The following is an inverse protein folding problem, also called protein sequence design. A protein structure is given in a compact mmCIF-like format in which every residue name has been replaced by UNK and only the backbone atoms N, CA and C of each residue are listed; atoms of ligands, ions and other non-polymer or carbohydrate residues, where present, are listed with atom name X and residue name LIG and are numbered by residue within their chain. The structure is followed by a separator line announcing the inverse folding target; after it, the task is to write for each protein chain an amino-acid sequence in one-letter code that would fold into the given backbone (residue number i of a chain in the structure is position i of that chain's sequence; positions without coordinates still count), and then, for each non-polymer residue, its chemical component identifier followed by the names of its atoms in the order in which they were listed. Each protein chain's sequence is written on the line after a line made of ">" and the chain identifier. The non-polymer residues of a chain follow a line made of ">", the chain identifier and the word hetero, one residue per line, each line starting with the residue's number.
data_IF_130782504927
#
_entry.id   IF_130782504927
#
_cell.length_a   1.000
_cell.length_b   1.000
_cell.length_c   1.000
_cell.angle_alpha   90.00
_cell.angle_beta   90.00
_cell.angle_gamma   90.00
#
_symmetry.space_group_name_H-M   'P 1'
#
loop_
_entity.id
_entity.type
_entity.pdbx_description
1 polymer ?
#
# COMPACT_ATOMS: atom_id res chain seq x y z
N UNK A 1 -60.62 -32.03 14.72
CA UNK A 1 -60.91 -30.64 15.53
C UNK A 1 -61.21 -30.00 14.20
N UNK A 2 -62.23 -30.05 13.68
CA UNK A 2 -64.38 -29.49 14.23
C UNK A 2 -63.69 -27.96 14.45
N UNK A 3 -64.86 -27.46 13.28
CA UNK A 3 -66.20 -27.28 13.76
C UNK A 3 -66.47 -26.62 12.38
N UNK A 4 -67.59 -27.33 11.78
CA UNK A 4 -68.95 -27.22 11.05
C UNK A 4 -69.43 -26.55 11.82
N UNK A 5 -70.86 -26.02 11.85
CA UNK A 5 -72.47 -26.17 11.65
C UNK A 5 -73.14 -24.54 11.79
N UNK A 6 -74.22 -25.15 11.55
CA UNK A 6 -75.57 -24.19 11.46
C UNK A 6 -75.85 -23.01 10.58
N UNK A 7 -76.56 -23.43 9.69
CA UNK A 7 -78.35 -23.93 9.40
C UNK A 7 -79.62 -23.67 10.26
N UNK A 8 -80.33 -22.96 9.22
CA UNK A 8 -81.75 -22.87 9.34
C UNK A 8 -81.86 -21.14 9.51
N UNK A 9 -83.01 -20.81 9.28
CA UNK A 9 -84.14 -21.38 9.03
C UNK A 9 -84.97 -20.45 7.36
N UNK A 10 -86.04 -21.39 7.03
CA UNK A 10 -87.19 -20.86 5.95
C UNK A 10 -87.95 -20.17 6.59
N UNK A 11 -88.91 -19.83 5.77
CA UNK A 11 -90.25 -19.58 6.56
C UNK A 11 -90.76 -18.08 5.13
N UNK A 12 -91.97 -17.80 4.32
CA UNK A 12 -92.57 -17.21 4.10
C UNK A 12 -93.14 -16.80 2.64
N UNK A 13 -93.80 -17.77 1.78
CA UNK A 13 -94.68 -17.17 0.93
C UNK A 13 -95.68 -16.85 1.38
N UNK A 14 -96.17 -15.95 0.28
CA UNK A 14 -97.48 -15.18 -0.06
C UNK A 14 -98.09 -15.72 -1.70
N UNK A 15 -99.25 -15.90 -2.11
CA UNK A 15 -99.60 -16.48 -3.65
C UNK A 15 -99.99 -15.09 -4.12
N UNK A 16 -99.83 -15.06 -5.22
CA UNK A 16 -100.68 -14.40 -6.66
C UNK A 16 -101.22 -13.10 -6.44
N UNK A 17 -100.58 -12.17 -7.55
CA UNK A 17 -101.53 -11.90 -8.61
C UNK A 17 -100.73 -11.45 -9.79
N UNK A 18 -101.22 -11.33 -11.41
CA UNK A 18 -101.56 -11.04 -11.92
C UNK A 18 -99.88 -10.15 -12.64
N UNK A 19 -99.79 -11.33 -14.00
CA UNK A 19 -99.05 -10.61 -15.48
C UNK A 19 -98.14 -9.98 -15.54
N UNK A 20 -96.89 -9.80 -15.66
CA UNK A 20 -95.81 -9.25 -16.58
C UNK A 20 -94.55 -9.83 -16.73
N UNK A 21 -93.89 -10.75 -17.71
CA UNK A 21 -92.74 -10.88 -18.44
C UNK A 21 -91.41 -10.23 -17.71
N UNK A 22 -90.31 -11.46 -16.85
CA UNK A 22 -89.24 -11.95 -16.86
C UNK A 22 -89.25 -13.23 -16.42
N UNK A 23 -88.55 -14.38 -17.63
CA UNK A 23 -88.87 -15.84 -17.30
C UNK A 23 -87.56 -15.55 -17.62
N UNK A 24 -86.72 -15.88 -16.80
CA UNK A 24 -85.24 -15.85 -16.64
C UNK A 24 -85.11 -17.76 -16.26
N UNK A 25 -85.00 -18.61 -16.71
CA UNK A 25 -84.26 -19.60 -16.67
C UNK A 25 -82.75 -20.07 -16.31
N UNK A 26 -82.65 -20.07 -15.42
CA UNK A 26 -80.96 -19.83 -14.69
C UNK A 26 -80.61 -21.78 -14.43
N UNK A 27 -79.55 -21.98 -14.84
CA UNK A 27 -79.37 -23.37 -14.63
C UNK A 27 -79.90 -24.92 -15.52
N UNK A 28 -79.54 -25.35 -15.91
CA UNK A 28 -79.77 -26.50 -17.10
C UNK A 28 -78.40 -27.44 -17.43
N UNK A 29 -77.27 -27.44 -16.54
CA UNK A 29 -76.34 -28.31 -16.80
C UNK A 29 -76.64 -29.54 -17.22
N UNK A 30 -76.73 -30.26 -18.73
CA UNK A 30 -76.92 -31.60 -18.99
C UNK A 30 -78.38 -31.98 -19.25
N UNK A 31 -78.90 -31.01 -19.98
CA UNK A 31 -80.22 -31.66 -21.09
C UNK A 31 -80.15 -31.03 -22.34
N UNK A 32 -80.62 -32.15 -23.50
CA UNK A 32 -80.52 -31.73 -24.67
C UNK A 32 -81.13 -30.41 -25.05
N UNK A 33 -81.75 -30.69 -26.38
CA UNK A 33 -82.34 -29.29 -26.94
C UNK A 33 -83.15 -28.53 -26.44
N UNK A 34 -83.14 -26.94 -26.04
CA UNK A 34 -83.92 -25.98 -25.67
C UNK A 34 -84.24 -25.49 -26.76
N UNK A 35 -85.93 -25.25 -26.10
CA UNK A 35 -87.12 -24.54 -27.05
C UNK A 35 -87.52 -23.20 -26.10
N UNK A 36 -87.84 -22.34 -26.52
CA UNK A 36 -87.89 -20.62 -25.85
C UNK A 36 -88.39 -20.14 -27.23
N UNK A 37 -90.13 -19.79 -26.63
CA UNK A 37 -90.96 -18.87 -27.73
C UNK A 37 -91.55 -17.74 -26.68
N UNK A 38 -91.50 -16.45 -27.37
CA UNK A 38 -92.48 -15.39 -26.91
C UNK A 38 -91.00 -14.78 -25.74
N UNK A 39 -89.73 -14.61 -26.00
CA UNK A 39 -88.82 -13.84 -25.39
C UNK A 39 -88.73 -12.55 -25.53
N UNK A 40 -88.35 -11.67 -24.30
CA UNK A 40 -87.96 -9.92 -24.88
C UNK A 40 -86.33 -10.31 -24.77
N UNK A 41 -85.88 -10.97 -23.73
CA UNK A 41 -84.35 -11.39 -23.90
C UNK A 41 -83.66 -13.07 -23.60
N UNK A 42 -83.13 -13.67 -24.05
CA UNK A 42 -82.61 -14.85 -23.99
C UNK A 42 -80.86 -14.94 -23.38
N UNK A 43 -80.88 -15.71 -22.41
CA UNK A 43 -79.66 -16.26 -22.20
C UNK A 43 -79.17 -17.13 -22.09
N UNK A 44 -78.72 -18.16 -22.91
CA UNK A 44 -78.36 -19.91 -22.75
C UNK A 44 -76.82 -19.64 -23.06
N UNK A 45 -76.64 -21.04 -21.88
CA UNK A 45 -75.32 -21.40 -21.60
C UNK A 45 -75.25 -22.96 -22.10
N UNK A 46 -74.44 -23.45 -22.35
CA UNK A 46 -73.60 -25.10 -22.32
C UNK A 46 -74.84 -25.69 -23.06
N UNK A 47 -75.89 -25.17 -24.24
CA UNK A 47 -77.09 -25.86 -24.89
C UNK A 47 -76.78 -27.12 -25.96
N UNK A 48 -76.58 -27.71 -26.68
CA UNK A 48 -76.21 -28.46 -27.80
C UNK A 48 -76.93 -28.09 -28.67
N UNK A 49 -78.42 -27.85 -28.77
CA UNK A 49 -78.82 -27.07 -29.52
C UNK A 49 -79.82 -26.20 -29.04
N UNK A 50 -80.62 -25.03 -29.58
CA UNK A 50 -81.30 -23.82 -29.29
C UNK A 50 -82.38 -23.88 -30.49
N UNK A 51 -83.84 -23.88 -30.05
CA UNK A 51 -84.95 -23.43 -30.97
C UNK A 51 -85.43 -21.96 -30.37
N UNK A 52 -85.00 -20.96 -31.31
CA UNK A 52 -85.30 -19.98 -30.58
C UNK A 52 -86.87 -19.07 -31.22
N UNK A 53 -88.28 -18.94 -31.00
CA UNK A 53 -89.14 -18.34 -31.30
C UNK A 53 -89.73 -17.41 -30.85
N UNK A 54 -89.99 -16.35 -32.41
CA UNK A 54 -90.27 -14.94 -31.57
C UNK A 54 -89.83 -14.02 -30.15
N UNK A 55 -87.96 -14.70 -30.08
CA UNK A 55 -87.04 -13.95 -29.53
C UNK A 55 -86.68 -12.75 -29.72
N UNK A 56 -86.95 -11.29 -29.35
CA UNK A 56 -85.76 -10.19 -30.12
C UNK A 56 -84.61 -9.91 -29.67
N UNK A 57 -83.83 -10.55 -29.00
CA UNK A 57 -82.76 -10.72 -28.52
C UNK A 57 -82.27 -11.77 -27.69
N UNK A 58 -80.75 -12.22 -27.72
CA UNK A 58 -80.28 -13.62 -27.54
C UNK A 58 -79.09 -13.74 -27.59
N UNK A 59 -78.61 -14.24 -26.19
CA UNK A 59 -76.74 -14.46 -26.16
C UNK A 59 -76.53 -15.81 -26.29
N UNK A 60 -75.86 -16.49 -26.88
CA UNK A 60 -75.60 -17.93 -26.76
C UNK A 60 -74.24 -18.20 -27.12
N UNK A 61 -73.80 -18.78 -25.96
CA UNK A 61 -72.51 -19.05 -25.08
C UNK A 61 -72.31 -20.96 -25.25
N UNK A 62 -71.59 -21.11 -25.95
CA UNK A 62 -70.93 -22.56 -26.39
C UNK A 62 -72.20 -23.26 -27.14
N UNK A 63 -72.97 -22.79 -27.77
CA UNK A 63 -74.46 -23.49 -28.28
C UNK A 63 -74.07 -23.57 -30.04
N UNK A 64 -74.02 -24.53 -30.60
CA UNK A 64 -74.41 -24.76 -31.85
C UNK A 64 -75.93 -23.83 -32.70
N UNK A 65 -75.73 -22.80 -33.07
CA UNK A 65 -77.40 -22.50 -33.69
C UNK A 65 -77.26 -22.62 -34.95
N UNK A 66 -79.29 -23.35 -35.29
CA UNK A 66 -79.84 -23.40 -36.08
C UNK A 66 -81.12 -22.90 -36.43
N UNK A 67 -81.43 -22.11 -37.28
CA UNK A 67 -82.38 -21.78 -37.77
C UNK A 67 -83.17 -20.86 -37.24
N UNK A 68 -83.30 -19.46 -37.17
CA UNK A 68 -83.95 -18.34 -36.94
C UNK A 68 -85.10 -18.24 -37.92
N UNK A 69 -86.50 -18.58 -37.84
CA UNK A 69 -87.31 -18.23 -38.82
C UNK A 69 -88.57 -17.58 -38.03
N UNK A 70 -88.32 -16.33 -38.73
CA UNK A 70 -89.34 -15.29 -38.39
C UNK A 70 -90.95 -15.25 -39.10
N UNK A 71 -92.24 -14.88 -38.37
CA UNK A 71 -92.98 -14.90 -38.83
C UNK A 71 -93.64 -14.10 -37.43
N UNK A 72 -94.76 -13.28 -38.31
CA UNK A 72 -95.36 -12.62 -39.40
C UNK A 72 -95.88 -11.30 -39.71
N UNK A 73 -95.56 -10.15 -40.79
CA UNK A 73 -95.76 -9.43 -40.71
C UNK A 73 -97.48 -10.26 -42.18
N UNK A 74 -98.62 -9.31 -42.04
CA UNK A 74 -99.93 -9.11 -42.23
C UNK A 74 -99.23 -9.08 -44.23
N UNK A 75 -99.34 -9.41 -44.83
CA UNK A 75 -98.72 -8.26 -46.07
C UNK A 75 -99.66 -9.51 -47.27
N UNK A 76 -100.73 -8.53 -47.68
CA UNK A 76 -102.02 -9.34 -48.63
C UNK A 76 -101.47 -10.09 -50.13
N UNK A 77 -101.76 -10.84 -50.39
CA UNK A 77 -101.89 -11.99 -51.39
C UNK A 77 -101.28 -11.49 -52.84
N UNK A 78 -100.38 -10.86 -52.45
CA UNK A 78 -99.80 -10.28 -53.99
C UNK A 78 -97.95 -10.06 -54.02
N UNK A 79 -97.41 -10.40 -53.12
CA UNK A 79 -95.66 -10.41 -53.55
C UNK A 79 -95.29 -11.89 -52.86
N UNK A 80 -95.59 -12.94 -53.39
CA UNK A 80 -94.87 -14.62 -52.73
C UNK A 80 -94.61 -15.20 -54.01
N UNK A 81 -93.87 -14.12 -55.13
CA UNK A 81 -92.79 -14.91 -56.03
C UNK A 81 -91.92 -14.03 -56.51
N UNK A 82 -91.25 -13.38 -55.11
CA UNK A 82 -89.86 -13.04 -55.69
C UNK A 82 -88.63 -13.05 -54.74
N UNK A 83 -88.94 -13.62 -53.86
CA UNK A 83 -87.60 -14.71 -52.69
C UNK A 83 -86.82 -15.71 -52.84
N UNK A 84 -86.37 -16.01 -54.22
CA UNK A 84 -86.22 -17.76 -54.16
C UNK A 84 -84.83 -17.91 -54.89
N UNK A 85 -84.04 -16.28 -55.03
CA UNK A 85 -82.68 -16.51 -55.38
C UNK A 85 -81.46 -15.62 -54.50
N UNK A 86 -81.46 -15.94 -53.50
CA UNK A 86 -80.51 -15.88 -52.22
C UNK A 86 -80.49 -17.53 -51.08
N UNK A 87 -79.15 -18.12 -52.13
CA UNK A 87 -78.60 -19.18 -50.89
C UNK A 87 -76.93 -19.30 -51.49
N UNK A 88 -75.98 -18.39 -51.30
CA UNK A 88 -74.53 -18.86 -50.59
C UNK A 88 -74.83 -17.51 -49.85
N UNK A 89 -74.63 -17.47 -48.50
CA UNK A 89 -73.95 -16.75 -47.78
C UNK A 89 -73.19 -17.36 -46.94
N UNK A 90 -71.78 -17.68 -47.28
CA UNK A 90 -70.69 -17.86 -46.78
C UNK A 90 -70.47 -17.39 -45.19
N UNK A 91 -70.54 -18.62 -44.61
CA UNK A 91 -69.92 -17.90 -42.95
C UNK A 91 -68.36 -18.30 -43.06
N UNK A 92 -68.03 -17.23 -42.85
CA UNK A 92 -66.81 -16.96 -42.71
C UNK A 92 -66.53 -17.29 -40.90
N UNK A 93 -65.68 -17.85 -40.48
CA UNK A 93 -65.55 -18.41 -39.06
C UNK A 93 -64.69 -17.19 -38.85
N UNK A 94 -64.90 -16.36 -38.47
CA UNK A 94 -63.72 -15.39 -38.05
C UNK A 94 -63.01 -15.94 -36.67
N UNK A 95 -61.97 -16.19 -36.79
CA UNK A 95 -61.25 -16.49 -36.12
C UNK A 95 -60.36 -15.67 -35.20
N UNK A 96 -61.38 -15.72 -33.71
CA UNK A 96 -61.56 -14.73 -32.94
C UNK A 96 -59.70 -14.83 -32.08
N UNK A 97 -59.10 -15.84 -32.53
CA UNK A 97 -57.53 -15.76 -32.43
C UNK A 97 -56.21 -15.18 -32.89
N UNK A 98 -57.02 -14.47 -33.65
CA UNK A 98 -55.94 -13.27 -34.54
C UNK A 98 -55.90 -11.93 -34.31
N UNK A 99 -55.80 -11.89 -32.82
CA UNK A 99 -56.13 -10.09 -32.29
C UNK A 99 -54.70 -9.30 -32.78
N UNK A 100 -53.71 -8.95 -33.94
CA UNK A 100 -52.60 -8.23 -33.91
C UNK A 100 -53.55 -6.80 -34.21
N UNK A 101 -53.07 -5.66 -34.23
CA UNK A 101 -53.32 -4.21 -34.82
C UNK A 101 -52.90 -3.89 -35.43
N UNK A 102 -53.70 -3.85 -36.82
CA UNK A 102 -52.44 -2.86 -37.98
C UNK A 102 -52.71 -1.62 -38.44
N UNK A 103 -52.26 -0.88 -38.93
CA UNK A 103 -52.49 0.43 -39.21
C UNK A 103 -51.40 1.17 -40.23
N UNK A 104 -51.79 1.50 -41.50
CA UNK A 104 -50.90 1.47 -42.74
C UNK A 104 -51.20 0.66 -43.71
N UNK A 105 -50.30 1.16 -44.94
CA UNK A 105 -50.54 0.63 -45.95
C UNK A 105 -49.99 -1.43 -46.28
N UNK A 106 -50.43 -2.24 -46.17
CA UNK A 106 -49.34 -3.42 -46.27
C UNK A 106 -48.91 -3.30 -44.54
N UNK A 107 -49.19 -3.39 -43.81
CA UNK A 107 -49.01 -3.48 -42.23
C UNK A 107 -49.49 -4.69 -41.70
N UNK A 108 -48.73 -5.81 -41.12
CA UNK A 108 -48.91 -6.98 -40.99
C UNK A 108 -48.42 -7.35 -39.54
N UNK A 109 -49.79 -7.91 -38.56
CA UNK A 109 -49.72 -7.93 -37.23
C UNK A 109 -49.90 -9.65 -36.91
N UNK A 110 -48.99 -10.66 -37.66
CA UNK A 110 -49.77 -12.51 -37.23
C UNK A 110 -49.47 -12.81 -36.32
N UNK A 111 -48.56 -11.84 -35.19
CA UNK A 111 -48.71 -12.49 -33.81
C UNK A 111 -49.73 -12.26 -33.41
N UNK A 112 -49.84 -13.02 -31.89
CA UNK A 112 -50.92 -12.80 -31.06
C UNK A 112 -50.80 -11.92 -30.41
N UNK A 113 -51.82 -11.28 -30.11
CA UNK A 113 -51.71 -9.55 -29.83
C UNK A 113 -50.76 -8.83 -29.95
N UNK A 114 -50.26 -8.73 -31.35
CA UNK A 114 -49.04 -7.66 -32.04
C UNK A 114 -49.74 -6.62 -32.36
N UNK A 115 -48.60 -5.15 -32.55
CA UNK A 115 -49.16 -4.19 -33.05
C UNK A 115 -48.24 -4.01 -34.35
N UNK A 116 -48.94 -3.39 -35.64
CA UNK A 116 -47.86 -2.95 -36.39
C UNK A 116 -48.69 -1.56 -37.05
N UNK A 117 -47.70 -0.87 -36.85
CA UNK A 117 -48.19 0.66 -37.47
C UNK A 117 -47.30 1.28 -38.13
N UNK A 118 -47.45 1.57 -39.38
CA UNK A 118 -46.36 2.02 -40.38
C UNK A 118 -46.65 0.72 -41.93
N UNK A 119 -46.38 1.72 -43.15
CA UNK A 119 -46.14 1.10 -44.28
C UNK A 119 -45.52 0.27 -43.93
N UNK A 120 -45.88 -1.23 -44.38
CA UNK A 120 -45.13 -2.41 -44.32
C UNK A 120 -44.30 -2.53 -43.28
N UNK A 121 -44.99 -2.41 -42.07
CA UNK A 121 -44.65 -2.86 -40.84
C UNK A 121 -45.07 -4.02 -40.36
N UNK A 122 -44.07 -4.91 -39.91
CA UNK A 122 -44.62 -6.32 -39.82
C UNK A 122 -44.38 -6.89 -37.98
N UNK A 123 -45.40 -7.43 -37.24
CA UNK A 123 -45.29 -7.63 -35.92
C UNK A 123 -45.46 -9.06 -36.05
N UNK A 124 -44.92 -10.05 -35.93
CA UNK A 124 -45.24 -11.66 -36.55
C UNK A 124 -44.36 -12.40 -35.41
N UNK A 125 -44.40 -11.38 -33.87
CA UNK A 125 -43.74 -12.74 -32.75
C UNK A 125 -45.24 -12.36 -31.71
N UNK A 126 -45.39 -13.00 -30.62
CA UNK A 126 -46.16 -12.86 -29.78
C UNK A 126 -46.47 -11.58 -29.03
N UNK A 127 -47.27 -10.69 -29.45
CA UNK A 127 -47.32 -9.53 -28.19
C UNK A 127 -46.32 -8.42 -28.64
N UNK A 128 -45.97 -8.79 -30.07
CA UNK A 128 -44.40 -8.04 -30.18
C UNK A 128 -45.59 -6.35 -30.98
N UNK A 129 -44.62 -5.80 -31.23
CA UNK A 129 -44.97 -3.84 -31.03
C UNK A 129 -43.81 -3.66 -32.66
N UNK A 130 -44.27 -3.48 -34.09
CA UNK A 130 -43.73 -3.23 -34.60
C UNK A 130 -44.19 -1.40 -35.01
N UNK A 131 -43.96 -0.39 -34.94
CA UNK A 131 -43.91 0.94 -35.03
C UNK A 131 -42.86 1.60 -36.33
N UNK A 132 -43.32 1.73 -37.70
CA UNK A 132 -42.55 3.31 -38.23
C UNK A 132 -42.45 2.09 -40.03
N UNK A 133 -42.28 2.81 -40.78
CA UNK A 133 -42.44 2.76 -42.34
C UNK A 133 -41.00 1.15 -42.26
N UNK A 134 -41.48 -0.10 -42.60
CA UNK A 134 -40.53 -1.36 -42.63
C UNK A 134 -39.60 -1.44 -41.35
N UNK A 135 -40.64 -1.25 -40.35
CA UNK A 135 -40.34 -1.79 -39.15
C UNK A 135 -40.42 -3.33 -39.06
N UNK A 136 -39.85 -3.90 -38.30
CA UNK A 136 -40.01 -5.80 -37.63
C UNK A 136 -40.10 -5.99 -36.60
N UNK A 137 -40.56 -6.76 -36.05
CA UNK A 137 -40.63 -7.08 -34.41
C UNK A 137 -41.38 -8.60 -34.25
N UNK A 138 -40.06 -9.51 -34.77
CA UNK A 138 -39.67 -10.63 -35.07
C UNK A 138 -39.64 -12.09 -34.14
N UNK A 139 -39.48 -11.76 -32.89
CA UNK A 139 -39.33 -11.78 -31.36
C UNK A 139 -40.34 -11.77 -30.42
N UNK A 140 -40.48 -12.81 -30.15
CA UNK A 140 -42.10 -13.04 -29.18
C UNK A 140 -41.71 -11.56 -27.99
N UNK A 141 -42.52 -10.84 -27.70
CA UNK A 141 -42.65 -9.96 -26.80
C UNK A 141 -41.50 -8.72 -27.68
N UNK A 142 -41.04 -8.39 -28.61
CA UNK A 142 -40.11 -7.65 -29.31
C UNK A 142 -40.84 -6.82 -29.59
N UNK A 143 -39.99 -5.47 -29.25
CA UNK A 143 -40.57 -3.98 -29.80
C UNK A 143 -39.35 -3.39 -30.70
N UNK A 144 -39.85 -3.01 -31.97
CA UNK A 144 -39.27 -2.26 -33.43
C UNK A 144 -40.01 -0.75 -33.05
N UNK A 145 -39.14 0.30 -33.02
CA UNK A 145 -39.92 1.64 -33.00
C UNK A 145 -39.25 2.41 -33.95
N UNK A 146 -39.29 2.65 -35.50
CA UNK A 146 -38.55 3.34 -36.22
C UNK A 146 -38.61 2.86 -37.54
N UNK A 147 -38.32 3.84 -38.74
CA UNK A 147 -38.23 3.03 -39.70
C UNK A 147 -37.16 2.00 -39.70
N UNK A 148 -37.59 1.02 -40.92
CA UNK A 148 -36.28 -0.30 -40.99
C UNK A 148 -35.74 -0.75 -39.31
N UNK A 149 -36.49 -0.30 -38.06
CA UNK A 149 -36.04 -1.00 -36.99
C UNK A 149 -36.64 -2.54 -37.00
N UNK A 150 -35.83 -3.22 -36.37
CA UNK A 150 -35.89 -4.58 -36.53
C UNK A 150 -34.91 -5.31 -34.83
N UNK A 151 -36.34 -5.70 -34.08
CA UNK A 151 -36.26 -6.17 -33.11
C UNK A 151 -36.72 -7.94 -33.62
N UNK A 152 -35.35 -8.91 -33.22
CA UNK A 152 -35.29 -9.97 -33.99
C UNK A 152 -35.76 -11.11 -33.19
N UNK A 153 -35.60 -10.82 -31.82
CA UNK A 153 -35.42 -12.23 -30.75
C UNK A 153 -36.43 -11.79 -29.84
N UNK A 154 -36.85 -13.29 -28.63
CA UNK A 154 -37.88 -12.96 -27.69
C UNK A 154 -36.82 -11.70 -27.14
N UNK A 155 -38.06 -11.04 -26.62
CA UNK A 155 -37.99 -9.52 -25.63
C UNK A 155 -37.13 -8.63 -25.93
N UNK A 156 -36.47 -9.24 -27.36
CA UNK A 156 -35.57 -7.23 -27.84
C UNK A 156 -36.73 -6.44 -28.15
N UNK A 157 -35.41 -5.21 -27.94
CA UNK A 157 -36.25 -3.88 -28.43
C UNK A 157 -35.19 -2.99 -29.18
N UNK A 158 -35.85 -2.42 -30.25
CA UNK A 158 -35.31 -1.89 -31.25
C UNK A 158 -35.55 -0.59 -31.52
N UNK A 159 -35.25 0.63 -31.02
CA UNK A 159 -36.03 2.15 -31.10
C UNK A 159 -34.78 2.96 -31.52
N UNK A 160 -35.48 3.35 -33.19
CA UNK A 160 -34.62 4.39 -33.71
C UNK A 160 -34.64 3.92 -35.01
N UNK A 161 -34.22 4.60 -36.53
CA UNK A 161 -34.21 4.52 -37.63
C UNK A 161 -32.90 3.61 -37.85
N UNK A 162 -33.43 2.14 -38.30
CA UNK A 162 -32.59 1.25 -38.73
C UNK A 162 -32.00 0.63 -37.40
N UNK A 163 -32.39 0.48 -36.26
CA UNK A 163 -31.83 0.09 -34.67
C UNK A 163 -32.09 -1.43 -35.24
N UNK A 164 -30.96 -2.42 -34.72
CA UNK A 164 -30.96 -3.50 -34.61
C UNK A 164 -31.11 -4.32 -33.07
N UNK A 165 -32.12 -5.05 -32.59
CA UNK A 165 -31.95 -5.68 -31.72
C UNK A 165 -32.42 -7.07 -31.94
N UNK A 166 -30.67 -8.03 -32.29
CA UNK A 166 -30.92 -9.44 -32.68
C UNK A 166 -30.19 -10.18 -31.39
N UNK A 167 -29.47 -9.54 -30.55
CA UNK A 167 -29.85 -10.62 -29.46
C UNK A 167 -30.74 -11.54 -28.23
N UNK A 168 -30.99 -12.48 -27.92
CA UNK A 168 -32.34 -12.38 -27.13
C UNK A 168 -31.96 -11.60 -26.17
N UNK A 169 -33.23 -10.58 -25.61
CA UNK A 169 -33.30 -9.84 -24.60
C UNK A 169 -32.35 -8.40 -24.77
N UNK A 170 -32.11 -8.18 -25.81
CA UNK A 170 -31.31 -7.24 -26.44
C UNK A 170 -31.81 -5.81 -26.37
N UNK A 171 -31.32 -4.64 -26.49
CA UNK A 171 -31.94 -3.50 -26.50
C UNK A 171 -31.08 -2.31 -27.31
N UNK A 172 -31.13 -1.57 -28.26
CA UNK A 172 -30.83 -1.31 -29.62
C UNK A 172 -31.68 0.12 -29.58
N UNK A 173 -31.16 1.39 -28.50
CA UNK A 173 -31.51 2.79 -28.89
C UNK A 173 -30.79 3.67 -29.62
N UNK A 174 -31.67 3.93 -30.59
CA UNK A 174 -30.42 5.02 -31.66
C UNK A 174 -30.61 5.02 -33.53
N UNK A 175 -29.99 5.66 -33.66
CA UNK A 175 -30.39 5.39 -35.29
C UNK A 175 -29.23 4.55 -35.85
N UNK A 176 -29.18 3.04 -36.31
CA UNK A 176 -28.17 2.58 -36.34
C UNK A 176 -27.39 1.96 -35.09
N UNK A 177 -28.53 1.76 -34.18
CA UNK A 177 -27.03 1.18 -33.12
C UNK A 177 -27.87 -0.33 -33.64
N UNK A 178 -26.73 -1.75 -32.63
CA UNK A 178 -26.68 -2.58 -32.70
C UNK A 178 -26.33 -3.65 -31.46
N UNK A 179 -27.78 -4.12 -31.24
CA UNK A 179 -27.70 -5.24 -29.86
C UNK A 179 -27.51 -6.49 -30.52
N UNK A 180 -26.82 -7.28 -30.66
CA UNK A 180 -26.10 -8.30 -31.43
C UNK A 180 -26.00 -9.62 -29.95
N UNK A 181 -25.86 -9.30 -28.64
CA UNK A 181 -25.00 -10.55 -28.00
C UNK A 181 -26.48 -10.30 -26.93
N UNK A 182 -26.61 -11.55 -26.58
CA UNK A 182 -27.76 -12.01 -25.60
C UNK A 182 -27.47 -11.04 -24.29
N UNK A 183 -28.74 -10.37 -24.07
CA UNK A 183 -28.90 -9.61 -23.22
C UNK A 183 -28.36 -8.42 -23.35
N UNK A 184 -27.52 -8.01 -24.16
CA UNK A 184 -26.93 -6.36 -24.59
C UNK A 184 -27.58 -5.78 -24.95
N UNK A 185 -27.15 -4.45 -24.32
CA UNK A 185 -27.40 -2.92 -24.56
C UNK A 185 -26.72 -2.20 -25.54
N UNK A 186 -27.16 -1.75 -26.35
CA UNK A 186 -26.55 -0.52 -27.36
C UNK A 186 -27.19 1.06 -26.91
N UNK A 187 -26.91 1.90 -26.29
CA UNK A 187 -27.45 3.05 -26.72
C UNK A 187 -26.65 4.39 -27.18
N UNK A 188 -27.26 4.79 -28.47
CA UNK A 188 -26.38 6.19 -29.10
C UNK A 188 -26.49 5.47 -30.70
N UNK A 189 -26.45 6.24 -31.50
CA UNK A 189 -26.66 6.15 -32.60
C UNK A 189 -24.99 5.59 -33.45
N UNK A 190 -25.25 4.91 -34.16
CA UNK A 190 -24.10 3.63 -34.27
C UNK A 190 -23.21 2.80 -33.11
N UNK A 191 -24.02 3.11 -32.08
CA UNK A 191 -23.66 2.23 -31.23
C UNK A 191 -23.57 0.34 -31.23
N UNK A 192 -22.73 -0.17 -31.05
CA UNK A 192 -22.57 -1.78 -30.92
C UNK A 192 -22.49 -2.38 -30.11
N UNK A 193 -23.71 -3.17 -29.52
CA UNK A 193 -23.14 -4.05 -28.09
C UNK A 193 -23.03 -6.09 -28.99
N UNK A 194 -22.10 -6.32 -28.52
CA UNK A 194 -22.26 -7.98 -29.37
C UNK A 194 -21.24 -9.03 -28.55
N UNK A 195 -20.80 -8.54 -27.69
CA UNK A 195 -20.98 -9.17 -26.58
C UNK A 195 -21.91 -9.92 -25.76
N UNK A 196 -21.89 -11.11 -25.49
CA UNK A 196 -23.26 -11.36 -24.24
C UNK A 196 -23.05 -10.31 -23.27
N UNK A 197 -24.15 -10.04 -22.72
CA UNK A 197 -24.62 -8.79 -21.63
C UNK A 197 -23.40 -7.47 -21.44
N UNK A 198 -23.16 -7.41 -22.89
CA UNK A 198 -22.47 -6.17 -22.88
C UNK A 198 -23.19 -4.87 -23.20
N UNK A 199 -22.39 -3.36 -22.77
CA UNK A 199 -23.35 -2.42 -22.53
C UNK A 199 -22.65 -1.36 -23.53
N UNK A 200 -22.94 -0.79 -24.99
CA UNK A 200 -22.26 0.31 -25.58
C UNK A 200 -23.43 1.28 -24.98
N UNK A 201 -22.57 2.81 -24.71
CA UNK A 201 -23.55 3.93 -24.68
C UNK A 201 -22.36 4.98 -24.98
N UNK A 202 -23.56 5.46 -26.29
CA UNK A 202 -22.78 6.90 -26.28
C UNK A 202 -22.23 6.51 -28.08
N UNK A 203 -22.72 7.46 -29.20
CA UNK A 203 -22.33 7.59 -30.05
C UNK A 203 -20.90 7.17 -30.86
N UNK A 204 -21.22 5.72 -31.73
CA UNK A 204 -20.07 4.95 -32.03
C UNK A 204 -19.64 4.12 -30.92
N UNK A 205 -19.97 3.84 -29.74
CA UNK A 205 -19.52 3.12 -28.80
C UNK A 205 -19.42 1.49 -29.25
N UNK A 206 -18.80 1.01 -29.25
CA UNK A 206 -18.44 -0.60 -29.09
C UNK A 206 -18.15 -1.46 -28.31
N UNK A 207 -18.98 -2.17 -27.69
CA UNK A 207 -19.04 -3.22 -26.05
C UNK A 207 -18.86 -4.53 -27.06
N UNK A 208 -17.75 -5.27 -27.41
CA UNK A 208 -17.45 -6.32 -27.88
C UNK A 208 -17.32 -7.79 -26.72
N UNK A 209 -16.50 -7.44 -25.36
CA UNK A 209 -16.48 -8.39 -24.57
C UNK A 209 -17.46 -8.86 -24.03
N UNK A 210 -17.55 -10.34 -23.20
CA UNK A 210 -18.92 -10.49 -22.77
C UNK A 210 -18.97 -9.50 -21.62
N UNK A 211 -19.96 -9.44 -20.75
CA UNK A 211 -19.81 -8.15 -19.56
C UNK A 211 -19.14 -7.02 -19.64
N UNK A 212 -18.72 -7.18 -20.65
CA UNK A 212 -18.07 -5.42 -21.09
C UNK A 212 -18.85 -4.12 -20.88
N UNK A 213 -18.12 -3.08 -20.66
CA UNK A 213 -18.73 -1.66 -20.68
C UNK A 213 -17.93 -0.39 -21.77
N UNK A 214 -18.92 -0.19 -22.90
CA UNK A 214 -18.19 0.90 -23.23
C UNK A 214 -18.71 1.89 -23.28
N UNK A 215 -18.36 3.08 -22.32
CA UNK A 215 -18.70 4.44 -21.76
C UNK A 215 -18.54 5.31 -22.67
N UNK A 216 -18.70 6.13 -23.26
CA UNK A 216 -18.79 6.93 -23.74
C UNK A 216 -19.05 7.08 -25.20
N UNK A 217 -18.69 8.44 -26.22
CA UNK A 217 -18.85 8.33 -27.58
C UNK A 217 -17.53 7.79 -27.99
N UNK A 218 -17.03 6.69 -29.16
CA UNK A 218 -16.45 6.09 -30.13
C UNK A 218 -15.50 5.45 -28.74
N UNK A 219 -15.77 4.95 -27.76
CA UNK A 219 -15.29 4.08 -26.36
C UNK A 219 -15.31 2.52 -26.64
N UNK A 220 -14.41 1.67 -26.81
CA UNK A 220 -14.79 0.31 -27.33
C UNK A 220 -13.97 -0.69 -26.05
N UNK A 221 -14.46 -1.13 -25.35
CA UNK A 221 -14.93 -2.45 -25.06
C UNK A 221 -14.21 -3.90 -25.57
N UNK A 222 -13.08 -4.13 -25.21
CA UNK A 222 -12.77 -5.49 -26.23
C UNK A 222 -12.17 -6.60 -25.63
N UNK A 223 -12.63 -6.70 -23.91
CA UNK A 223 -12.03 -7.86 -23.17
C UNK A 223 -13.36 -7.92 -22.22
N UNK A 224 -13.86 -9.45 -22.08
CA UNK A 224 -14.68 -9.87 -21.06
C UNK A 224 -14.32 -9.16 -19.34
N UNK A 225 -15.29 -8.56 -18.84
CA UNK A 225 -15.24 -8.08 -17.77
C UNK A 225 -14.63 -6.70 -17.64
N UNK A 226 -14.81 -5.51 -18.49
CA UNK A 226 -14.04 -4.69 -18.89
C UNK A 226 -14.80 -3.33 -18.85
N UNK A 227 -14.90 -2.25 -17.79
CA UNK A 227 -15.48 -1.39 -18.38
C UNK A 227 -14.27 -0.07 -19.20
N UNK A 228 -14.55 0.26 -20.48
CA UNK A 228 -13.40 1.18 -21.09
C UNK A 228 -14.00 2.76 -21.40
N UNK A 229 -13.51 3.31 -21.12
CA UNK A 229 -13.91 4.82 -21.17
C UNK A 229 -12.95 5.63 -22.41
N UNK A 230 -12.02 4.94 -23.01
CA UNK A 230 -11.14 5.52 -23.94
C UNK A 230 -12.27 6.16 -25.03
N UNK A 231 -11.09 6.96 -26.18
CA UNK A 231 -11.56 7.00 -27.42
C UNK A 231 -11.44 5.89 -28.34
N UNK A 232 -11.56 5.91 -29.01
CA UNK A 232 -11.14 5.40 -30.56
C UNK A 232 -11.20 5.60 -31.80
N UNK A 233 -10.48 5.38 -32.48
CA UNK A 233 -10.91 5.67 -34.29
C UNK A 233 -12.43 4.62 -34.03
N UNK A 234 -12.76 4.96 -35.56
CA UNK A 234 -14.38 4.93 -36.25
C UNK A 234 -13.80 3.48 -36.51
N UNK A 235 -12.84 2.61 -36.62
CA UNK A 235 -12.16 1.97 -37.14
C UNK A 235 -12.41 0.62 -35.42
N UNK A 236 -12.04 1.57 -34.13
CA UNK A 236 -11.88 0.94 -33.33
C UNK A 236 -10.31 -0.09 -33.61
N UNK A 237 -9.77 0.72 -34.22
CA UNK A 237 -8.12 -0.33 -34.59
C UNK A 237 -6.88 0.46 -33.45
N UNK A 238 -7.31 1.56 -33.08
CA UNK A 238 -6.35 2.42 -32.66
C UNK A 238 -7.15 3.61 -31.55
N UNK A 239 -6.43 3.35 -29.92
CA UNK A 239 -7.04 4.06 -29.01
C UNK A 239 -6.29 5.78 -29.58
N UNK A 240 -7.16 6.66 -29.79
CA UNK A 240 -6.81 8.19 -30.37
C UNK A 240 -7.12 8.64 -28.79
N UNK A 241 -7.41 8.92 -27.85
CA UNK A 241 -7.15 9.66 -26.52
C UNK A 241 -8.25 9.03 -25.39
N UNK A 242 -7.54 9.48 -24.41
CA UNK A 242 -8.02 8.96 -22.80
C UNK A 242 -9.37 9.79 -22.63
N UNK A 243 -10.25 9.38 -21.14
CA UNK A 243 -10.77 10.41 -20.65
C UNK A 243 -10.48 10.68 -19.33
N UNK A 244 -10.51 11.90 -18.75
CA UNK A 244 -10.34 12.02 -17.53
C UNK A 244 -11.78 11.06 -16.21
N UNK A 245 -11.23 10.67 -15.09
CA UNK A 245 -12.17 9.72 -14.46
C UNK A 245 -12.39 10.77 -13.23
N UNK A 246 -12.86 11.70 -13.08
CA UNK A 246 -13.31 12.61 -11.89
C UNK A 246 -14.60 12.80 -10.87
N UNK A 247 -14.53 13.21 -9.51
CA UNK A 247 -15.25 13.22 -8.78
C UNK A 247 -15.43 11.72 -8.09
N UNK A 248 -14.58 11.11 -8.20
CA UNK A 248 -13.56 9.86 -7.22
C UNK A 248 -13.59 10.01 -5.70
N UNK A 249 -14.89 9.68 -4.69
CA UNK A 249 -13.90 10.01 -3.47
C UNK A 249 -12.49 8.86 -2.83
N UNK A 250 -12.02 8.51 -2.00
CA UNK A 250 -11.08 8.06 -1.20
C UNK A 250 -11.72 7.02 -1.21
N UNK A 251 -11.00 5.89 -1.78
CA UNK A 251 -11.15 4.29 -1.94
C UNK A 251 -10.63 4.04 -0.25
N UNK A 252 -11.54 2.90 0.27
CA UNK A 252 -11.49 2.49 1.41
C UNK A 252 -11.08 0.93 1.91
N UNK A 253 -11.99 0.18 0.46
CA UNK A 253 -11.79 -1.27 0.03
C UNK A 253 -10.95 -1.37 -0.83
N UNK A 254 -10.08 -2.84 -0.99
CA UNK A 254 -8.98 -3.33 -1.78
C UNK A 254 -9.73 -3.34 -3.83
N UNK A 255 -10.92 -2.92 -3.16
CA UNK A 255 -11.32 -3.34 -5.40
C UNK A 255 -12.12 -1.46 -5.46
N UNK A 256 -11.63 -0.39 -4.49
CA UNK A 256 -11.91 0.49 -4.66
C UNK A 256 -10.96 1.35 -5.79
N UNK A 257 -11.22 2.31 -6.35
CA UNK A 257 -10.47 3.28 -7.52
C UNK A 257 -9.77 4.05 -6.35
N UNK A 258 -8.43 4.10 -6.32
CA UNK A 258 -7.21 5.23 -5.61
C UNK A 258 -7.71 6.58 -6.24
N UNK A 259 -7.61 7.52 -5.23
CA UNK A 259 -7.82 8.91 -6.45
C UNK A 259 -6.42 9.20 -6.59
N UNK A 260 -6.19 10.64 -7.09
CA UNK A 260 -5.01 11.20 -6.78
C UNK A 260 -4.63 11.12 -5.57
N UNK A 261 -5.65 12.14 -4.07
CA UNK A 261 -5.20 12.61 -3.11
C UNK A 261 -4.38 11.68 -2.19
N UNK A 262 -5.38 10.39 -2.03
CA UNK A 262 -4.86 9.80 -1.63
C UNK A 262 -2.98 8.96 -2.08
N UNK A 263 -2.82 8.95 -3.12
CA UNK A 263 -1.73 8.86 -4.36
C UNK A 263 -0.49 9.67 -3.62
N UNK A 264 -0.92 10.84 -3.80
CA UNK A 264 -0.02 12.42 -3.15
C UNK A 264 0.64 12.12 -1.87
N UNK A 265 -0.44 11.90 -1.19
CA UNK A 265 -0.61 11.65 0.53
C UNK A 265 0.27 10.27 0.61
N UNK A 266 0.15 9.37 0.01
CA UNK A 266 1.42 8.27 0.14
C UNK A 266 2.77 8.45 -0.54
N UNK A 267 2.83 9.36 -1.30
CA UNK A 267 3.78 9.75 -1.80
C UNK A 267 4.54 10.89 -0.53
N UNK A 268 3.90 11.66 -0.34
CA UNK A 268 4.51 12.45 0.74
C UNK A 268 5.20 11.57 1.92
N UNK A 269 4.43 10.90 2.29
CA UNK A 269 4.45 10.11 3.99
C UNK A 269 6.02 8.84 3.29
N UNK A 270 6.37 8.88 1.98
CA UNK A 270 7.38 8.36 1.08
C UNK A 270 8.55 8.86 1.55
N UNK A 271 8.24 10.51 1.07
CA UNK A 271 9.71 11.56 0.65
C UNK A 271 10.09 11.67 2.65
N UNK A 272 8.39 12.17 3.56
CA UNK A 272 9.63 12.27 4.81
C UNK A 272 9.80 10.86 5.08
N UNK A 273 9.67 9.79 5.25
CA UNK A 273 10.34 8.94 5.52
C UNK A 273 11.92 8.67 5.21
N UNK A 274 11.96 9.00 4.07
CA UNK A 274 13.55 8.81 3.24
C UNK A 274 13.91 10.41 3.90
N UNK A 275 13.60 11.29 3.97
CA UNK A 275 14.41 12.46 4.99
C UNK A 275 14.44 11.65 5.80
N UNK A 276 13.70 11.31 6.94
CA UNK A 276 14.10 10.64 7.97
C UNK A 276 15.24 10.47 8.04
N UNK A 277 15.55 9.24 7.48
CA UNK A 277 16.15 8.37 7.53
C UNK A 277 17.80 8.95 7.16
N UNK A 278 17.60 9.87 5.86
CA UNK A 278 18.85 9.96 5.85
C UNK A 278 19.58 11.32 6.38
N UNK A 279 18.51 12.12 7.32
CA UNK A 279 18.68 12.86 8.29
C UNK A 279 19.72 11.84 9.40
N UNK A 280 18.88 10.58 9.75
CA UNK A 280 19.23 9.85 10.72
C UNK A 280 20.87 9.59 10.74
N UNK A 281 20.86 8.48 9.75
CA UNK A 281 22.41 8.39 8.67
C UNK A 281 23.49 9.19 9.06
N UNK A 282 23.16 10.72 8.56
CA UNK A 282 23.91 11.60 8.46
C UNK A 282 24.22 12.08 10.25
N UNK A 283 23.21 12.10 10.69
CA UNK A 283 24.02 12.31 12.32
C UNK A 283 24.62 11.41 12.91
N UNK A 284 24.26 10.48 12.72
CA UNK A 284 25.40 9.23 13.32
C UNK A 284 26.37 8.94 12.58
N UNK A 285 26.50 9.32 11.15
CA UNK A 285 27.83 9.88 10.79
C UNK A 285 28.44 10.31 11.38
N UNK A 286 28.15 11.83 11.42
CA UNK A 286 28.82 12.73 12.36
C UNK A 286 29.31 12.64 13.52
N UNK A 287 28.33 12.25 14.30
CA UNK A 287 28.66 11.42 15.75
C UNK A 287 30.03 10.40 15.73
N UNK A 288 30.02 9.68 15.36
CA UNK A 288 31.02 8.60 14.67
C UNK A 288 32.25 9.43 14.92
N UNK A 289 32.25 10.18 13.62
CA UNK A 289 33.31 11.07 13.47
C UNK A 289 33.95 12.16 14.37
N UNK A 290 32.86 12.64 14.87
CA UNK A 290 33.22 13.30 16.09
C UNK A 290 34.20 12.39 17.08
N UNK A 291 33.66 11.54 17.57
CA UNK A 291 34.00 10.27 18.76
C UNK A 291 35.12 9.90 18.19
N UNK A 292 35.54 9.54 16.68
CA UNK A 292 36.42 9.40 16.54
C UNK A 292 37.63 10.30 16.36
N UNK A 293 37.18 11.61 16.14
CA UNK A 293 38.48 12.33 16.11
C UNK A 293 38.54 12.85 17.66
N UNK A 294 38.14 13.10 18.67
CA UNK A 294 38.34 13.30 20.05
C UNK A 294 39.03 12.02 20.58
N UNK A 295 38.74 10.77 20.49
CA UNK A 295 39.32 9.91 20.41
C UNK A 295 40.55 10.13 20.27
N UNK A 296 41.19 9.98 19.25
CA UNK A 296 42.31 10.18 18.35
C UNK A 296 43.48 11.22 19.51
N UNK A 297 42.28 12.46 19.15
CA UNK A 297 43.43 13.55 19.89
C UNK A 297 43.98 13.22 21.11
N UNK A 298 42.73 12.88 21.92
CA UNK A 298 42.98 12.11 23.42
C UNK A 298 44.08 11.60 23.39
N UNK A 299 44.44 10.35 22.74
CA UNK A 299 45.60 9.42 23.03
C UNK A 299 46.77 10.16 21.97
N UNK A 300 46.80 11.06 21.55
CA UNK A 300 47.88 11.65 20.39
C UNK A 300 48.72 12.81 22.04
N UNK A 301 47.44 13.70 22.45
CA UNK A 301 48.03 14.56 24.00
C UNK A 301 48.47 13.28 25.04
N UNK A 302 47.88 11.91 25.12
CA UNK A 302 48.47 11.46 26.60
C UNK A 302 49.73 10.59 25.85
N UNK A 303 50.16 10.68 24.65
CA UNK A 303 51.34 9.90 24.68
C UNK A 303 52.01 11.01 24.39
N UNK A 304 52.00 12.43 23.77
CA UNK A 304 52.96 13.74 24.00
C UNK A 304 52.96 14.04 25.80
N UNK A 305 52.73 14.03 26.33
CA UNK A 305 52.48 14.26 27.51
C UNK A 305 53.81 12.82 28.55
N UNK A 306 53.27 11.55 27.90
CA UNK A 306 53.73 10.29 28.25
C UNK A 306 55.81 10.54 27.92
N UNK A 307 55.72 11.18 26.79
CA UNK A 307 57.09 11.53 26.16
C UNK A 307 57.53 12.66 26.93
N UNK A 308 57.23 13.83 27.16
CA UNK A 308 57.57 14.69 27.76
C UNK A 308 57.75 14.51 29.44
N UNK A 309 56.85 13.24 30.12
CA UNK A 309 57.39 13.55 31.72
C UNK A 309 58.39 13.00 31.57
N UNK A 310 58.50 11.32 30.65
CA UNK A 310 59.64 10.41 30.68
C UNK A 310 61.13 11.59 30.22
N UNK A 311 60.97 12.76 29.49
CA UNK A 311 62.19 13.35 28.68
C UNK A 311 62.28 14.24 30.23
N UNK A 312 61.23 15.10 30.94
CA UNK A 312 61.45 15.77 32.05
C UNK A 312 62.39 14.99 33.08
N UNK A 313 62.10 13.73 33.64
CA UNK A 313 62.33 12.92 34.25
C UNK A 313 63.74 12.04 34.33
N UNK A 314 64.19 11.69 33.02
CA UNK A 314 65.44 11.82 32.53
C UNK A 314 66.27 12.51 32.75
N UNK A 315 66.01 13.87 32.43
CA UNK A 315 66.55 15.02 32.72
C UNK A 315 66.75 15.39 34.07
N UNK A 316 66.07 15.35 34.93
CA UNK A 316 66.42 15.15 36.57
C UNK A 316 67.45 14.14 36.89
N UNK A 317 67.00 13.17 36.69
CA UNK A 317 67.72 11.60 36.62
C UNK A 317 69.50 12.37 36.62
N UNK A 318 69.72 12.66 35.53
CA UNK A 318 70.66 13.01 34.65
C UNK A 318 71.32 14.36 35.63
N UNK A 319 70.57 14.99 35.85
CA UNK A 319 71.11 16.63 36.58
C UNK A 319 71.55 15.83 38.36
N UNK A 320 70.78 14.86 38.74
CA UNK A 320 70.79 14.58 40.18
C UNK A 320 72.48 13.85 40.01
N UNK A 321 72.19 12.46 39.05
CA UNK A 321 73.83 11.54 38.71
C UNK A 321 75.00 12.83 38.67
N UNK A 322 74.58 13.63 37.82
CA UNK A 322 75.68 14.37 37.79
C UNK A 322 76.46 15.39 39.07
N UNK A 323 75.47 16.14 39.63
CA UNK A 323 75.65 16.49 40.97
C UNK A 323 76.56 15.73 41.71
N UNK A 324 75.55 14.71 42.24
CA UNK A 324 76.24 12.95 42.82
C UNK A 324 77.77 12.97 42.82
N UNK A 325 78.02 13.02 41.14
CA UNK A 325 79.35 12.37 41.04
C UNK A 325 80.73 13.65 41.09
N UNK A 326 79.95 15.29 40.80
CA UNK A 326 80.86 15.82 41.39
C UNK A 326 81.16 16.31 42.61
N UNK A 327 79.89 15.78 43.38
CA UNK A 327 80.28 15.84 45.03
C UNK A 327 81.15 14.43 45.86
N UNK A 328 80.62 13.47 44.91
CA UNK A 328 81.78 11.98 45.34
C UNK A 328 83.61 12.20 44.95
N UNK A 329 83.69 13.14 43.88
CA UNK A 329 84.73 13.75 43.41
C UNK A 329 85.82 14.69 43.94
N UNK A 330 84.81 15.24 44.54
CA UNK A 330 85.17 16.20 45.69
C UNK A 330 85.31 15.95 46.98
N UNK A 331 84.75 14.72 47.15
CA UNK A 331 84.75 13.85 48.76
C UNK A 331 86.36 12.89 48.50
N UNK A 332 86.38 12.63 47.90
CA UNK A 332 87.81 11.56 47.05
C UNK A 332 88.87 12.67 46.95
N UNK A 333 88.74 13.69 46.75
CA UNK A 333 89.68 14.78 46.43
C UNK A 333 90.28 15.13 47.81
N UNK A 334 89.33 15.67 48.87
CA UNK A 334 89.37 15.68 50.11
C UNK A 334 89.76 14.41 50.94
N UNK A 335 89.32 13.43 50.67
CA UNK A 335 89.76 12.19 51.55
C UNK A 335 91.42 11.80 50.80
N UNK A 336 91.77 12.34 50.26
CA UNK A 336 93.22 11.86 49.62
C UNK A 336 93.98 12.98 50.38
N UNK A 337 93.55 14.27 50.40
CA UNK A 337 94.13 15.33 51.34
C UNK A 337 94.37 14.98 52.82
N UNK A 338 93.17 14.14 53.08
CA UNK A 338 93.34 14.06 54.47
C UNK A 338 94.60 12.54 54.54
N UNK A 339 94.32 11.97 53.43
CA UNK A 339 95.30 10.68 53.93
C UNK A 339 96.90 11.47 53.60
N UNK A 340 97.02 12.68 53.02
CA UNK A 340 98.63 12.46 52.84
C UNK A 340 99.02 13.58 53.97
N UNK A 341 97.78 14.38 54.36
CA UNK A 341 97.44 15.17 56.06
C UNK A 341 98.32 14.24 57.04
N UNK A 342 97.54 12.66 57.03
CA UNK A 342 97.93 12.26 57.89
C UNK A 342 99.23 11.26 57.80
N UNK A 343 99.85 11.38 56.88
CA UNK A 343 100.68 10.37 56.35
C UNK A 343 101.76 11.36 56.70
N UNK A 344 101.71 12.95 56.33
CA UNK A 344 102.92 13.99 56.69
C UNK A 344 102.44 14.18 58.63
N UNK A 345 101.69 14.02 59.00
CA UNK A 345 101.96 14.20 60.53
C UNK A 345 102.52 12.83 61.24
N UNK A 346 101.99 11.63 60.72
CA UNK A 346 102.83 10.05 61.13
C UNK A 346 104.56 10.38 60.64
N UNK A 347 104.61 10.46 59.71
CA UNK A 347 106.13 11.16 59.22
C UNK A 347 106.85 12.59 59.97
N UNK A 348 105.85 13.42 60.52
CA UNK A 348 106.58 14.22 61.41
C UNK A 348 106.78 13.52 62.97
N UNK A 349 105.69 12.88 63.73
CA UNK A 349 105.89 12.14 64.97
C UNK A 349 107.29 11.24 64.59
N UNK A 350 107.15 10.26 63.42
CA UNK A 350 108.68 9.59 63.90
C UNK A 350 109.68 10.27 63.82
N UNK A 351 109.95 11.40 62.96
CA UNK A 351 110.57 12.60 62.92
C UNK A 351 111.22 12.95 64.38
N UNK A 352 110.03 13.11 65.22
CA UNK A 352 110.63 13.84 66.53
C UNK A 352 111.00 12.19 67.78
N UNK A 353 110.62 11.48 66.70
CA UNK A 353 111.05 9.70 67.56
C UNK A 353 112.23 9.82 67.34
N UNK A 354 112.61 10.03 66.35
CA UNK A 354 114.06 9.83 65.79
C UNK A 354 115.38 10.87 66.45
N UNK A 355 114.57 12.04 66.62
CA UNK A 355 115.32 13.02 67.21
C UNK A 355 115.76 12.55 68.85
N UNK A 356 114.64 11.59 69.63
CA UNK A 356 114.75 11.57 70.81
C UNK A 356 115.43 10.19 70.97
N UNK A 357 115.95 9.50 70.12
CA UNK A 357 116.42 8.44 69.80
C UNK A 357 117.73 8.22 70.08
N UNK A 358 118.17 9.58 69.76
CA UNK A 358 119.67 9.89 69.57
C UNK A 358 120.82 9.82 70.92
N UNK A 359 121.66 8.98 70.62
CA UNK A 359 122.59 8.48 71.56
C UNK A 359 123.44 9.39 72.05
N UNK A 360 123.88 9.77 72.98
CA UNK A 360 125.12 10.68 72.86
C UNK A 360 125.96 10.31 73.84
N UNK A 361 127.03 10.75 73.97
CA UNK A 361 128.23 9.81 74.44
C UNK A 361 128.57 10.60 75.63
N UNK A 362 127.90 10.07 76.70
CA UNK A 362 128.57 11.15 78.43
C UNK A 362 129.93 11.14 78.83
N UNK A 363 130.02 12.41 79.04
CA UNK A 363 131.58 12.79 79.32
C UNK A 363 132.62 13.95 78.27
N UNK A 364 132.55 13.59 76.88
CA UNK A 364 132.53 14.29 75.89
C UNK A 364 132.56 15.76 76.00
N UNK A 365 133.16 16.76 75.69
CA UNK A 365 133.10 17.54 74.70
C UNK A 365 132.67 18.11 73.82
N UNK A 366 132.33 17.17 72.89
CA UNK A 366 131.75 16.98 71.72
C UNK A 366 130.82 15.29 71.28
N UNK A 367 129.85 15.59 71.17
CA UNK A 367 129.03 14.12 70.82
C UNK A 367 128.35 14.34 69.34
N UNK A 368 128.21 13.58 68.60
CA UNK A 368 127.39 13.11 67.90
C UNK A 368 126.54 11.76 67.76
N UNK A 369 125.29 11.79 67.21
CA UNK A 369 124.32 10.76 66.78
C UNK A 369 123.33 10.54 65.98
N UNK A 370 123.07 9.24 65.28
CA UNK A 370 121.92 9.46 64.23
C UNK A 370 120.80 8.50 65.42
N UNK A 371 119.72 9.29 65.04
CA UNK A 371 118.28 8.55 65.31
C UNK A 371 117.43 7.84 64.37
N UNK A 372 116.67 6.64 64.34
CA UNK A 372 115.88 6.31 63.08
C UNK A 372 114.00 6.46 64.43
N UNK A 373 113.44 6.66 63.85
CA UNK A 373 111.81 6.72 64.19
C UNK A 373 111.25 6.19 62.72
N UNK A 374 110.11 5.36 63.47
CA UNK A 374 109.17 5.17 62.57
C UNK A 374 107.77 5.04 63.51
N UNK A 375 106.54 5.32 63.10
CA UNK A 375 105.18 5.85 63.61
C UNK A 375 104.14 5.31 62.30
N UNK A 376 103.03 4.28 62.63
CA UNK A 376 102.70 4.21 61.79
C UNK A 376 103.26 3.98 60.56
N UNK A 377 102.45 4.81 59.27
CA UNK A 377 103.06 4.76 57.92
C UNK A 377 103.91 5.99 57.23
N UNK A 378 104.56 6.54 58.69
CA UNK A 378 105.39 7.45 58.45
C UNK A 378 107.29 6.83 59.33
N UNK A 379 108.33 7.19 58.55
CA UNK A 379 109.51 6.70 58.83
C UNK A 379 110.55 8.19 59.24
N UNK A 380 111.15 8.12 59.64
CA UNK A 380 111.81 9.30 59.44
C UNK A 380 113.34 9.41 60.09
N UNK A 381 114.59 9.65 59.86
CA UNK A 381 116.12 9.78 60.26
C UNK A 381 116.12 10.97 60.33
N UNK A 382 116.72 11.00 62.12
CA UNK A 382 117.42 12.58 63.06
C UNK A 382 118.81 11.99 62.94
N UNK A 383 119.51 12.95 62.65
CA UNK A 383 121.40 13.31 62.91
C UNK A 383 121.20 14.65 64.25
N UNK A 384 122.75 14.62 64.99
CA UNK A 384 122.12 15.57 66.54
C UNK A 384 123.51 15.36 66.71
N UNK A 385 123.92 16.94 67.34
CA UNK A 385 125.37 17.34 67.85
C UNK A 385 124.88 17.82 69.36
N UNK A 386 125.72 17.21 70.55
CA UNK A 386 126.30 18.33 71.53
C UNK A 386 127.22 18.36 71.92
N UNK A 387 127.33 19.59 72.14
CA UNK A 387 128.31 20.39 72.83
C UNK A 387 128.29 20.72 74.33
N UNK A 388 129.50 20.37 74.93
CA UNK A 388 129.41 20.45 76.72
C UNK A 388 129.93 22.02 76.95
N UNK A 389 128.84 23.03 77.07
CA UNK A 389 130.12 24.63 77.36
C UNK A 389 130.28 24.41 78.51
N UNK A 390 130.09 23.70 79.32
CA UNK A 390 130.79 23.99 80.68
C UNK A 390 130.68 22.54 81.85
N UNK A 391 130.61 22.34 82.70
CA UNK A 391 130.81 21.44 83.58
C UNK A 391 129.67 20.98 83.99
N UNK A 392 128.57 21.86 83.70
CA UNK A 392 127.01 21.61 84.27
C UNK A 392 126.15 22.17 82.83
N UNK A 393 126.81 22.93 81.83
CA UNK A 393 125.80 23.20 80.68
C UNK A 393 126.04 22.18 79.43
N UNK A 394 124.75 21.93 78.87
CA UNK A 394 125.07 21.06 77.26
C UNK A 394 124.08 21.75 76.49
N UNK A 395 124.21 21.95 75.36
CA UNK A 395 123.51 22.49 74.65
C UNK A 395 123.70 21.14 73.02
N UNK A 396 122.43 20.92 72.32
CA UNK A 396 121.89 20.04 71.91
C UNK A 396 121.56 20.69 70.78
N UNK A 397 121.92 20.31 68.82
CA UNK A 397 121.49 21.30 67.87
C UNK A 397 120.90 19.57 67.14
N UNK A 398 119.77 19.68 66.59
CA UNK A 398 119.15 18.36 65.89
C UNK A 398 118.30 18.74 65.24
N UNK A 399 118.61 17.76 64.01
CA UNK A 399 117.55 17.62 62.62
C UNK A 399 117.80 16.30 62.01
N UNK A 400 116.08 16.13 61.80
CA UNK A 400 115.47 15.51 61.30
C UNK A 400 114.91 15.21 59.99
N UNK A 401 114.83 13.88 58.91
CA UNK A 401 114.45 14.28 57.49
C UNK A 401 113.14 13.54 57.39
N UNK A 402 111.94 13.34 57.59
CA UNK A 402 110.91 12.56 57.62
C UNK A 402 110.45 12.08 55.95
N UNK A 403 109.85 10.33 56.16
CA UNK A 403 109.77 9.77 54.49
C UNK A 403 108.35 10.87 53.74
N UNK A 404 108.04 12.04 54.77
CA UNK A 404 106.85 12.58 53.77
C UNK A 404 107.66 14.26 53.13
N UNK A 405 109.14 14.17 53.30
CA UNK A 405 109.59 15.41 52.54
C UNK A 405 110.01 16.17 53.45
N UNK A 406 109.73 16.26 55.04
CA UNK A 406 109.74 17.62 55.81
C UNK A 406 110.73 17.07 56.54
N UNK A 407 110.79 18.38 56.65
CA UNK A 407 112.64 18.50 58.07
C UNK A 407 112.27 19.17 59.29
N UNK A 408 112.57 18.91 60.15
CA UNK A 408 112.54 19.52 61.71
C UNK A 408 113.80 19.63 62.28
N UNK A 409 114.04 20.66 62.46
CA UNK A 409 115.05 21.27 63.69
C UNK A 409 114.66 21.76 64.99
N UNK A 410 115.80 21.38 65.89
CA UNK A 410 115.70 21.51 67.11
C UNK A 410 116.73 21.57 67.90
N UNK A 411 116.82 22.47 68.75
CA UNK A 411 117.47 23.14 69.73
C UNK A 411 117.54 23.15 70.82
N UNK A 412 117.76 22.35 72.07
CA UNK A 412 117.98 22.21 73.54
C UNK A 412 119.07 22.58 74.29
N UNK A 413 119.10 23.24 75.45
CA UNK A 413 120.25 23.98 76.51
C UNK A 413 119.48 22.86 77.52
N UNK A 414 120.33 22.19 78.71
CA UNK A 414 120.46 21.78 79.67
C UNK A 414 121.48 22.44 80.33
N UNK A 415 120.94 22.82 81.43
CA UNK A 415 121.59 22.99 83.18
C UNK A 415 121.30 22.37 83.91
N UNK A 416 122.71 21.56 84.69
CA UNK A 416 121.76 21.12 85.87
C UNK A 416 123.35 21.22 87.34
N UNK A 417 123.30 21.29 88.33
CA UNK A 417 123.69 22.14 89.20
C UNK A 417 124.41 20.51 90.41
#
# INVERSE_FOLDING_TARGET
>A
MGIELFLLQTLGFPRKNSYQEENILENSDNLGSCTLQGCKAARLQGCKAARLQGCKAARLQGCKAKFLKSTNFTLSSLALTLFLSSSMAYADVVDISKQGTTTGSEANAPGYGSTATGQKSNASGVGSTATGSLSEASGDYSTATGAFSQASKENSTATGRSAQASGEGSTATGSFSQASGEGSTATGSFSQASGEGSTATGNGAHAIGKYSVALGANSKASHDNEVNIGVWDEAGEIQTGTRTLSGLADGTHDDEAVNKGQLDTRINNLDTKAKGYASTAQANAVTHSKAYTDESSARTLESANTYTNHRAAQAENNAVARSNNYTDNRFGELRQSLEHTEKRLNAGIAGVTALSSIPYAAGNKFSYGIGAGNYQNGNAVAAGVQFRVSQSTNVRLNISWDSAGNNATGVGIAGGW
#
